data_IF_784251490846
#
_entry.id   IF_784251490846
#
_cell.length_a   1.000
_cell.length_b   1.000
_cell.length_c   1.000
_cell.angle_alpha   90.00
_cell.angle_beta   90.00
_cell.angle_gamma   90.00
#
_symmetry.space_group_name_H-M   'P 1'
#
loop_
_entity.id
_entity.type
_entity.pdbx_description
1 polymer ?
#
# COMPACT_ATOMS: atom_id res chain seq x y z
N UNK A 1 72.60 64.63 -22.19
CA UNK A 1 72.99 65.50 -23.18
C UNK A 1 71.80 65.05 -23.99
N UNK A 2 71.13 66.21 -24.13
CA UNK A 2 69.59 66.27 -25.63
C UNK A 2 70.19 66.92 -27.28
N UNK A 3 69.77 66.99 -28.26
CA UNK A 3 68.56 67.57 -28.68
C UNK A 3 67.64 67.18 -29.22
N UNK A 4 65.99 66.89 -28.99
CA UNK A 4 64.94 68.13 -29.39
C UNK A 4 64.58 67.79 -30.31
N UNK A 5 63.23 67.88 -29.86
CA UNK A 5 61.76 68.19 -30.75
C UNK A 5 61.65 67.73 -32.07
N UNK A 6 60.16 67.15 -32.20
CA UNK A 6 59.51 67.21 -33.13
C UNK A 6 58.24 66.30 -33.16
N UNK A 7 56.86 67.24 -33.16
CA UNK A 7 55.81 66.90 -33.46
C UNK A 7 54.74 65.85 -33.10
N UNK A 8 53.37 65.93 -32.65
CA UNK A 8 52.38 64.87 -32.15
C UNK A 8 52.10 64.12 -33.24
N UNK A 9 52.21 62.78 -33.69
CA UNK A 9 51.72 62.04 -34.82
C UNK A 9 50.23 62.01 -34.43
N UNK A 10 49.41 62.82 -35.18
CA UNK A 10 48.37 62.26 -34.68
C UNK A 10 48.04 60.35 -35.77
N UNK A 11 47.73 60.28 -34.70
CA UNK A 11 47.32 58.42 -35.47
C UNK A 11 45.53 58.74 -35.73
N UNK A 12 45.13 58.98 -36.82
CA UNK A 12 43.75 58.92 -37.06
C UNK A 12 43.38 57.32 -37.12
N UNK A 13 41.96 57.19 -36.39
CA UNK A 13 41.51 55.34 -36.19
C UNK A 13 41.36 55.19 -37.27
N UNK A 14 41.59 54.33 -38.13
CA UNK A 14 41.39 53.07 -39.35
C UNK A 14 39.85 52.58 -39.03
N UNK A 15 38.68 52.71 -38.91
CA UNK A 15 37.56 52.58 -39.13
C UNK A 15 37.73 51.10 -39.36
N UNK A 16 37.07 49.90 -38.88
CA UNK A 16 36.95 48.72 -39.92
C UNK A 16 36.09 48.51 -40.63
N UNK A 17 36.58 47.89 -41.81
CA UNK A 17 35.80 47.82 -43.07
C UNK A 17 34.24 47.38 -42.33
N UNK A 18 33.13 48.00 -42.99
CA UNK A 18 31.92 47.29 -42.68
C UNK A 18 31.82 45.76 -42.71
N UNK A 19 32.50 45.20 -44.08
CA UNK A 19 32.50 44.00 -44.20
C UNK A 19 32.93 42.94 -42.99
N UNK A 20 33.85 43.39 -42.50
CA UNK A 20 34.46 42.38 -41.55
C UNK A 20 34.05 42.38 -39.81
N UNK A 21 33.07 43.67 -40.07
CA UNK A 21 32.04 43.82 -38.69
C UNK A 21 30.74 43.47 -38.82
N UNK A 22 30.11 42.91 -40.27
CA UNK A 22 29.04 42.30 -40.18
C UNK A 22 29.49 40.74 -40.45
N UNK A 23 30.27 40.37 -40.72
CA UNK A 23 31.18 38.85 -41.07
C UNK A 23 31.11 38.81 -39.41
N UNK A 24 31.60 39.43 -38.51
CA UNK A 24 31.86 39.38 -37.10
C UNK A 24 30.45 39.05 -36.61
N UNK A 25 30.06 40.11 -36.92
CA UNK A 25 28.28 39.71 -35.85
C UNK A 25 27.55 38.43 -36.43
N UNK A 26 27.48 37.89 -37.97
CA UNK A 26 27.46 36.89 -38.25
C UNK A 26 27.68 35.47 -37.40
N UNK A 27 28.95 35.75 -37.34
CA UNK A 27 29.64 34.57 -36.08
C UNK A 27 29.25 34.33 -34.94
N UNK A 28 29.37 35.65 -34.53
CA UNK A 28 28.57 35.71 -33.46
C UNK A 28 27.58 35.56 -33.27
N UNK A 29 26.59 35.75 -33.68
CA UNK A 29 25.22 35.36 -33.59
C UNK A 29 24.76 33.89 -33.80
N UNK A 30 25.62 33.03 -34.79
CA UNK A 30 25.81 31.39 -35.11
C UNK A 30 25.94 30.90 -33.75
N UNK A 31 27.17 31.53 -33.08
CA UNK A 31 28.15 30.88 -31.97
C UNK A 31 27.16 30.90 -30.91
N UNK A 32 26.65 31.78 -30.54
CA UNK A 32 25.79 32.14 -29.16
C UNK A 32 24.21 30.91 -29.19
N UNK A 33 23.77 31.00 -30.17
CA UNK A 33 22.81 29.72 -30.13
C UNK A 33 23.56 28.71 -29.82
N UNK A 34 24.03 28.12 -30.42
CA UNK A 34 24.95 26.59 -30.36
C UNK A 34 25.75 26.11 -29.00
N UNK A 35 26.24 27.25 -28.66
CA UNK A 35 26.97 27.05 -26.98
C UNK A 35 25.96 27.23 -26.09
N UNK A 36 24.45 28.14 -26.24
CA UNK A 36 23.56 27.69 -25.56
C UNK A 36 23.01 26.72 -25.44
N UNK A 37 22.65 26.26 -26.85
CA UNK A 37 22.08 24.78 -26.90
C UNK A 37 22.99 23.65 -26.42
N UNK A 38 24.05 23.65 -26.00
CA UNK A 38 25.37 22.76 -25.34
C UNK A 38 24.82 22.96 -23.89
N UNK A 39 24.18 24.23 -23.36
CA UNK A 39 24.82 24.57 -21.99
C UNK A 39 23.16 24.16 -21.59
N UNK A 40 22.20 24.36 -22.35
CA UNK A 40 20.76 24.29 -22.15
C UNK A 40 20.13 23.24 -21.75
N UNK A 41 21.18 21.78 -21.90
CA UNK A 41 20.12 20.61 -21.95
C UNK A 41 21.55 19.99 -21.71
N UNK A 42 21.47 19.00 -20.76
CA UNK A 42 22.05 18.25 -20.53
C UNK A 42 22.70 17.27 -21.71
N UNK A 43 23.61 16.37 -22.25
CA UNK A 43 23.69 15.44 -23.26
C UNK A 43 22.60 14.22 -22.73
N UNK A 44 22.22 13.66 -23.61
CA UNK A 44 21.18 12.81 -23.91
C UNK A 44 22.22 11.52 -23.32
N UNK A 45 23.16 11.19 -23.40
CA UNK A 45 23.93 10.03 -22.94
C UNK A 45 24.43 10.15 -21.04
N UNK A 46 23.80 11.57 -20.79
CA UNK A 46 24.08 12.24 -18.96
C UNK A 46 22.73 11.74 -18.44
N UNK A 47 21.72 12.12 -19.55
CA UNK A 47 20.23 12.15 -18.96
C UNK A 47 20.42 10.31 -18.75
N UNK A 48 20.69 9.71 -20.09
CA UNK A 48 20.10 8.20 -20.38
C UNK A 48 21.10 7.76 -18.49
N UNK A 49 22.25 7.99 -18.45
CA UNK A 49 23.01 7.46 -17.58
C UNK A 49 22.31 7.88 -15.96
N UNK A 50 22.02 8.96 -15.88
CA UNK A 50 21.73 9.31 -14.40
C UNK A 50 20.48 8.61 -14.78
N UNK A 51 19.12 8.52 -15.38
CA UNK A 51 17.72 7.59 -15.33
C UNK A 51 17.85 6.19 -14.95
N UNK A 52 19.21 5.83 -16.08
CA UNK A 52 19.46 4.23 -15.28
C UNK A 52 20.57 4.15 -14.35
N UNK A 53 21.28 4.97 -13.93
CA UNK A 53 21.24 5.18 -12.27
C UNK A 53 20.44 4.55 -10.96
N UNK A 54 18.96 4.80 -11.47
CA UNK A 54 17.97 5.02 -10.48
C UNK A 54 18.22 6.02 -9.19
N UNK A 55 19.21 7.17 -9.76
CA UNK A 55 19.18 8.13 -8.45
C UNK A 55 18.60 8.85 -8.58
N UNK A 56 17.50 9.54 -9.91
CA UNK A 56 17.18 10.48 -10.28
C UNK A 56 15.26 10.08 -9.56
N UNK A 57 14.98 8.92 -9.55
CA UNK A 57 13.99 8.05 -9.30
C UNK A 57 13.82 7.43 -7.52
N UNK A 58 13.16 8.30 -6.74
CA UNK A 58 12.80 7.97 -5.47
C UNK A 58 12.76 6.80 -5.09
N UNK A 59 12.94 6.38 -4.07
CA UNK A 59 12.19 4.52 -3.79
C UNK A 59 11.05 4.91 -4.22
N UNK A 60 10.09 5.51 -3.54
CA UNK A 60 8.40 5.06 -3.88
C UNK A 60 8.48 4.93 -5.19
N UNK A 61 8.91 5.75 -5.77
CA UNK A 61 8.30 6.01 -7.71
C UNK A 61 9.07 4.64 -8.13
N UNK A 62 10.09 4.14 -7.98
CA UNK A 62 10.46 2.44 -8.33
C UNK A 62 9.46 1.45 -7.61
N UNK A 63 9.21 1.97 -6.77
CA UNK A 63 8.11 0.53 -6.09
C UNK A 63 6.98 0.62 -6.62
N UNK A 64 6.30 2.00 -6.81
CA UNK A 64 5.21 2.16 -7.84
C UNK A 64 5.11 2.07 -8.91
N UNK A 65 5.82 1.97 -9.94
CA UNK A 65 5.94 1.60 -11.37
C UNK A 65 6.74 -0.21 -11.43
N UNK A 66 6.91 -0.75 -10.31
CA UNK A 66 7.09 -1.98 -10.04
C UNK A 66 5.38 -2.65 -9.73
N UNK A 67 4.76 -1.94 -9.15
CA UNK A 67 3.35 -2.31 -8.69
C UNK A 67 2.42 -2.34 -9.69
N UNK A 68 2.93 -1.52 -11.15
CA UNK A 68 2.31 -0.82 -12.04
C UNK A 68 2.41 -1.97 -12.89
N UNK A 69 3.75 -2.24 -13.24
CA UNK A 69 3.98 -3.20 -14.24
C UNK A 69 3.38 -5.16 -13.19
N UNK A 70 3.33 -5.10 -12.09
CA UNK A 70 2.64 -6.11 -11.54
C UNK A 70 1.19 -6.18 -11.45
N UNK A 71 0.43 -5.42 -11.69
CA UNK A 71 -0.70 -5.10 -12.00
C UNK A 71 -1.31 -5.42 -13.55
N UNK A 72 -0.03 -5.09 -14.23
CA UNK A 72 -0.55 -4.92 -15.84
C UNK A 72 0.20 -6.44 -16.31
N UNK A 73 0.49 -7.39 -15.69
CA UNK A 73 1.15 -8.77 -15.48
C UNK A 73 0.11 -9.16 -15.09
N UNK A 74 -0.67 -9.26 -14.28
CA UNK A 74 -1.56 -9.97 -13.07
C UNK A 74 -3.09 -9.61 -14.53
N UNK A 75 -3.69 -8.25 -14.67
CA UNK A 75 -4.44 -7.87 -15.58
C UNK A 75 -4.56 -8.70 -17.06
N UNK A 76 -3.61 -9.01 -17.73
CA UNK A 76 -2.90 -9.56 -18.64
C UNK A 76 -2.80 -10.89 -18.50
N UNK A 77 -2.79 -12.23 -17.74
CA UNK A 77 -2.63 -13.41 -17.36
C UNK A 77 -4.63 -13.93 -16.87
N UNK A 78 -4.76 -12.75 -16.11
CA UNK A 78 -6.91 -13.50 -16.28
C UNK A 78 -6.96 -12.78 -17.32
N UNK A 79 -7.14 -14.31 -17.77
CA UNK A 79 -7.69 -14.35 -19.50
C UNK A 79 -9.54 -14.13 -19.36
N UNK A 80 -10.39 -14.74 -19.88
CA UNK A 80 -12.04 -14.33 -19.66
C UNK A 80 -12.58 -14.88 -18.19
N UNK A 81 -11.97 -14.70 -17.41
CA UNK A 81 -12.46 -15.00 -15.78
C UNK A 81 -14.36 -14.53 -16.04
N UNK A 82 -15.37 -15.53 -15.35
CA UNK A 82 -15.97 -14.58 -14.80
C UNK A 82 -16.02 -13.51 -14.33
N UNK A 83 -17.06 -12.23 -14.68
CA UNK A 83 -16.96 -11.17 -13.64
C UNK A 83 -17.98 -11.68 -11.90
N UNK A 84 -16.82 -11.20 -11.05
CA UNK A 84 -17.26 -11.56 -9.54
C UNK A 84 -17.74 -10.17 -9.48
N UNK A 85 -18.87 -10.07 -8.51
CA UNK A 85 -18.56 -8.61 -7.80
C UNK A 85 -18.74 -9.01 -6.35
N UNK A 86 -17.82 -8.50 -5.61
CA UNK A 86 -17.49 -8.53 -3.95
C UNK A 86 -17.91 -6.81 -3.40
N UNK A 87 -19.34 -7.45 -2.13
CA UNK A 87 -19.25 -6.16 -1.66
C UNK A 87 -18.96 -6.44 -0.44
N UNK A 88 -18.26 -5.68 0.08
CA UNK A 88 -17.36 -5.23 1.51
C UNK A 88 -17.64 -4.29 2.09
N UNK A 89 -18.34 -4.47 3.27
CA UNK A 89 -19.13 -3.93 4.05
C UNK A 89 -18.78 -4.06 5.66
N UNK A 90 -18.73 -2.59 6.04
CA UNK A 90 -17.66 -2.45 7.33
C UNK A 90 -19.00 -3.15 8.56
N UNK A 91 -19.00 -3.29 10.07
CA UNK A 91 -19.77 -3.49 10.76
C UNK A 91 -20.40 -2.24 11.11
N UNK A 92 -21.05 -2.07 11.62
CA UNK A 92 -21.98 -0.75 12.15
C UNK A 92 -21.41 -0.99 13.50
N UNK A 93 -21.73 0.58 13.91
CA UNK A 93 -21.20 1.26 15.39
C UNK A 93 -21.04 0.12 16.28
N UNK A 94 -19.68 0.04 17.26
CA UNK A 94 -19.90 -0.97 17.87
C UNK A 94 -19.95 0.14 19.03
N UNK A 95 -20.19 -0.22 20.50
CA UNK A 95 -19.52 0.20 21.72
C UNK A 95 -18.16 0.62 22.19
N UNK A 96 -16.99 -0.48 21.53
CA UNK A 96 -15.98 0.07 21.26
C UNK A 96 -15.67 1.46 20.55
N UNK A 97 -16.53 1.77 19.24
CA UNK A 97 -16.15 3.02 18.53
C UNK A 97 -16.71 4.17 19.08
N UNK A 98 -17.78 4.07 20.18
CA UNK A 98 -17.84 5.03 21.16
C UNK A 98 -16.35 5.67 22.22
N UNK A 99 -15.51 4.72 22.43
CA UNK A 99 -14.52 5.03 22.93
C UNK A 99 -12.97 4.83 21.39
N UNK A 100 -13.14 4.87 20.49
CA UNK A 100 -12.40 4.59 19.38
C UNK A 100 -11.30 6.08 19.23
N UNK A 101 -12.17 6.95 19.28
CA UNK A 101 -11.19 8.00 19.97
C UNK A 101 -9.90 8.69 21.09
N UNK A 102 -10.08 7.07 21.78
CA UNK A 102 -9.43 7.34 23.00
C UNK A 102 -8.62 5.88 23.20
N UNK A 103 -8.85 4.66 22.43
CA UNK A 103 -8.07 3.41 23.02
C UNK A 103 -7.92 3.23 21.68
N UNK A 104 -7.19 2.53 21.18
CA UNK A 104 -6.22 1.57 19.75
C UNK A 104 -7.20 0.33 19.62
N UNK A 105 -7.89 -0.04 18.75
CA UNK A 105 -9.13 -0.69 18.19
C UNK A 105 -7.70 -2.44 17.84
N UNK A 106 -8.30 -3.35 17.64
CA UNK A 106 -7.94 -4.51 16.92
C UNK A 106 -9.10 -6.12 16.90
N UNK A 107 -8.24 -6.65 17.34
CA UNK A 107 -9.23 -8.13 17.03
C UNK A 107 -9.98 -8.22 18.52
N UNK A 108 -10.68 -7.19 18.71
CA UNK A 108 -11.72 -7.39 19.69
C UNK A 108 -12.50 -7.97 18.77
N UNK A 109 -13.49 -9.25 19.30
CA UNK A 109 -14.34 -9.83 18.55
C UNK A 109 -15.73 -10.01 20.20
N UNK A 110 -15.31 -9.71 21.04
CA UNK A 110 -16.94 -9.44 21.77
C UNK A 110 -17.58 -8.62 22.07
N UNK A 111 -17.04 -7.17 21.60
CA UNK A 111 -17.66 -6.20 21.53
C UNK A 111 -18.85 -6.18 20.70
N UNK A 112 -19.96 -5.78 20.99
CA UNK A 112 -21.29 -5.70 20.47
C UNK A 112 -21.50 -4.26 19.78
N UNK A 113 -22.53 -4.72 18.67
CA UNK A 113 -23.49 -3.03 17.83
C UNK A 113 -23.79 -2.31 18.91
N UNK A 114 -24.06 -1.00 19.11
CA UNK A 114 -24.54 0.30 19.59
C UNK A 114 -26.20 -0.24 18.89
N UNK A 115 -26.59 0.68 19.50
CA UNK A 115 -28.44 1.40 19.00
C UNK A 115 -28.21 1.64 17.59
N UNK A 116 -27.52 2.86 17.29
CA UNK A 116 -26.89 3.17 16.07
C UNK A 116 -26.54 2.07 15.24
N UNK A 117 -25.57 1.18 15.73
CA UNK A 117 -24.78 0.15 14.76
C UNK A 117 -25.84 -0.87 14.20
N UNK A 118 -26.75 -0.98 15.32
CA UNK A 118 -28.06 -1.98 14.49
C UNK A 118 -28.96 -1.42 13.70
N UNK A 119 -29.55 -0.08 14.24
CA UNK A 119 -30.04 1.06 13.22
C UNK A 119 -29.08 1.07 11.59
N UNK A 120 -27.64 1.16 11.31
CA UNK A 120 -27.22 1.19 10.39
C UNK A 120 -27.28 0.03 9.77
N UNK A 121 -27.43 -0.94 9.99
CA UNK A 121 -27.49 -2.57 9.62
C UNK A 121 -28.74 -2.62 8.84
N UNK A 122 -29.17 -2.36 9.76
CA UNK A 122 -30.65 -2.26 9.11
C UNK A 122 -31.22 -1.58 7.66
N UNK A 123 -30.97 -0.40 7.71
CA UNK A 123 -30.99 0.90 6.88
C UNK A 123 -30.18 0.12 5.67
N UNK A 124 -28.92 -0.51 5.80
CA UNK A 124 -28.31 -1.17 4.57
C UNK A 124 -28.65 -2.31 3.98
N UNK A 125 -29.58 -2.62 4.78
CA UNK A 125 -30.70 -4.08 4.18
C UNK A 125 -31.98 -3.30 3.46
N UNK A 126 -32.02 -2.48 4.00
CA UNK A 126 -33.49 -1.63 2.79
C UNK A 126 -32.62 -1.37 1.57
N UNK A 127 -31.47 -0.79 2.06
CA UNK A 127 -30.68 -0.22 0.12
C UNK A 127 -30.56 -1.46 -0.26
N UNK A 128 -30.41 -2.17 0.61
CA UNK A 128 -29.47 -3.59 -0.75
C UNK A 128 -30.98 -4.37 -1.43
N UNK A 129 -32.20 -4.28 -0.70
CA UNK A 129 -33.53 -4.81 -1.23
C UNK A 129 -33.73 -3.74 -2.29
N UNK A 130 -33.94 -2.34 -2.08
CA UNK A 130 -34.40 -1.41 -3.02
C UNK A 130 -33.27 -1.37 -4.33
N UNK A 131 -32.05 -1.18 -4.23
CA UNK A 131 -31.20 -1.71 -5.10
C UNK A 131 -31.09 -3.19 -6.20
N UNK A 132 -32.15 -3.74 -5.42
CA UNK A 132 -33.12 -5.62 -6.31
C UNK A 132 -31.18 -6.44 -5.88
N UNK A 133 -30.38 -6.20 -5.19
CA UNK A 133 -29.13 -7.28 -5.24
C UNK A 133 -29.65 -8.48 -4.66
N UNK A 134 -28.85 -9.48 -5.68
CA UNK A 134 -28.93 -10.95 -5.55
C UNK A 134 -27.22 -11.52 -4.87
N UNK A 135 -27.25 -12.02 -3.76
CA UNK A 135 -26.14 -12.83 -3.67
C UNK A 135 -26.28 -13.90 -3.54
N UNK A 136 -24.83 -14.92 -3.89
CA UNK A 136 -24.95 -15.91 -4.20
C UNK A 136 -24.65 -16.40 -2.81
N UNK A 137 -23.67 -16.06 -1.61
CA UNK A 137 -22.87 -15.68 -0.64
C UNK A 137 -22.88 -14.63 0.35
N UNK A 138 -22.86 -14.93 1.56
CA UNK A 138 -22.31 -13.52 2.85
C UNK A 138 -21.39 -14.25 3.24
N UNK A 139 -20.47 -13.73 4.27
CA UNK A 139 -19.60 -13.96 4.85
C UNK A 139 -19.17 -12.75 5.81
N UNK A 140 -19.25 -13.28 6.91
CA UNK A 140 -18.63 -12.55 7.91
C UNK A 140 -17.37 -13.02 9.29
N UNK A 141 -16.87 -12.03 9.79
CA UNK A 141 -15.74 -12.56 10.56
C UNK A 141 -16.73 -12.92 11.85
N UNK A 142 -16.27 -13.45 13.08
CA UNK A 142 -16.52 -14.12 14.20
C UNK A 142 -16.87 -13.56 15.22
N UNK A 143 -16.28 -11.77 14.45
CA UNK A 143 -16.62 -10.84 15.34
C UNK A 143 -18.05 -10.09 15.41
N UNK A 144 -18.38 -10.67 17.14
CA UNK A 144 -20.29 -10.60 17.30
C UNK A 144 -20.66 -9.11 16.47
N UNK A 145 -19.82 -8.13 16.05
CA UNK A 145 -20.44 -7.20 15.69
C UNK A 145 -20.31 -7.21 14.14
N UNK A 146 -19.72 -7.31 13.58
CA UNK A 146 -19.85 -7.90 12.36
C UNK A 146 -20.87 -9.19 11.72
N UNK A 147 -20.83 -10.30 12.59
CA UNK A 147 -21.70 -11.34 12.49
C UNK A 147 -23.12 -10.41 12.35
N UNK A 148 -23.68 -9.70 13.98
CA UNK A 148 -24.69 -9.18 13.95
C UNK A 148 -25.31 -8.01 12.85
N UNK A 149 -24.35 -7.35 12.10
CA UNK A 149 -24.43 -6.61 10.91
C UNK A 149 -25.06 -7.12 10.07
N UNK A 150 -24.16 -8.40 9.63
CA UNK A 150 -24.66 -8.91 8.48
C UNK A 150 -26.05 -9.94 8.72
N UNK A 151 -26.38 -10.47 10.16
CA UNK A 151 -28.03 -11.27 10.11
C UNK A 151 -29.40 -9.49 9.98
N UNK A 152 -28.84 -8.37 10.78
CA UNK A 152 -29.51 -8.10 10.46
C UNK A 152 -29.50 -7.29 8.80
N UNK A 153 -28.64 -6.94 8.55
CA UNK A 153 -28.32 -6.10 7.05
C UNK A 153 -29.35 -7.79 6.00
N UNK A 154 -28.76 -8.59 6.06
CA UNK A 154 -29.56 -9.81 5.43
C UNK A 154 -31.12 -10.21 5.47
N UNK A 155 -31.70 -10.27 6.62
CA UNK A 155 -32.79 -9.89 7.12
C UNK A 155 -33.52 -8.70 6.99
N UNK A 156 -33.38 -7.86 7.16
CA UNK A 156 -33.85 -6.67 5.99
C UNK A 156 -33.83 -6.43 4.82
N UNK A 157 -32.79 -7.34 3.68
CA UNK A 157 -32.74 -7.57 2.60
C UNK A 157 -33.30 -8.74 2.54
N UNK A 158 -34.05 -9.16 2.94
CA UNK A 158 -34.39 -10.45 2.56
C UNK A 158 -33.87 -11.57 1.50
N UNK A 159 -32.52 -11.46 1.97
CA UNK A 159 -31.11 -12.63 1.65
C UNK A 159 -31.58 -13.58 2.50
N UNK A 160 -32.06 -14.70 1.91
CA UNK A 160 -32.31 -16.17 2.77
C UNK A 160 -30.82 -16.71 2.91
N UNK A 161 -30.02 -16.74 2.05
CA UNK A 161 -28.38 -17.26 2.48
C UNK A 161 -28.06 -16.82 3.54
N UNK A 162 -27.61 -17.98 4.25
CA UNK A 162 -26.84 -18.44 5.71
C UNK A 162 -25.63 -17.57 5.74
N UNK A 163 -25.42 -16.33 6.42
CA UNK A 163 -24.23 -16.15 7.16
C UNK A 163 -22.79 -16.95 7.11
N UNK A 164 -21.87 -17.27 6.23
CA UNK A 164 -21.01 -18.05 6.96
C UNK A 164 -19.64 -17.60 7.23
N UNK A 165 -19.47 -17.99 8.66
CA UNK A 165 -18.59 -17.21 9.63
C UNK A 165 -17.26 -17.47 8.58
N UNK A 166 -16.14 -16.46 8.47
CA UNK A 166 -14.88 -16.97 7.94
C UNK A 166 -13.82 -15.83 8.71
N UNK A 167 -13.04 -17.07 10.07
CA UNK A 167 -12.36 -16.23 10.60
C UNK A 167 -11.11 -15.71 10.30
N UNK A 168 -10.73 -15.51 9.29
CA UNK A 168 -9.74 -14.73 8.64
C UNK A 168 -9.97 -13.49 7.74
N UNK A 169 -11.09 -13.27 8.40
CA UNK A 169 -12.21 -11.70 8.14
C UNK A 169 -12.06 -10.79 9.28
N UNK A 170 -11.28 -11.23 10.03
CA UNK A 170 -11.20 -10.58 11.63
C UNK A 170 -10.47 -9.33 11.11
N UNK A 171 -10.77 -8.26 12.03
CA UNK A 171 -10.42 -6.97 11.96
C UNK A 171 -8.58 -7.05 12.02
N UNK A 172 -7.85 -6.12 11.42
CA UNK A 172 -6.29 -6.01 11.72
C UNK A 172 -5.65 -5.78 13.03
N UNK A 173 -4.71 -7.10 13.51
CA UNK A 173 -4.21 -6.83 14.65
C UNK A 173 -3.29 -5.86 15.11
N UNK A 174 -3.49 -4.82 15.80
CA UNK A 174 -2.36 -3.71 16.34
C UNK A 174 -1.32 -4.44 17.33
N UNK A 175 -1.19 -5.63 17.59
CA UNK A 175 -0.55 -6.19 18.41
C UNK A 175 -0.62 -5.22 19.50
N UNK A 176 0.89 -5.36 20.16
CA UNK A 176 0.90 -5.03 21.26
C UNK A 176 1.05 -3.04 21.36
N UNK A 177 0.26 -2.82 19.98
CA UNK A 177 -0.81 -1.17 20.89
C UNK A 177 -2.35 -1.32 20.82
N UNK A 178 -2.49 -2.71 21.05
CA UNK A 178 -4.46 -2.66 21.17
C UNK A 178 -4.82 -2.62 22.51
N UNK A 179 -5.56 -1.83 22.77
CA UNK A 179 -6.14 -1.14 24.24
C UNK A 179 -5.71 0.03 25.01
N UNK A 180 -4.37 0.19 24.36
CA UNK A 180 -3.36 1.80 24.48
C UNK A 180 -4.17 2.78 24.26
N UNK A 181 -3.80 3.79 25.14
CA UNK A 181 -4.28 4.99 24.67
C UNK A 181 -3.98 5.83 23.38
N UNK A 182 -4.74 6.16 22.27
CA UNK A 182 -4.27 6.72 21.38
C UNK A 182 -3.04 7.73 21.99
N UNK A 183 -3.56 8.38 22.56
CA UNK A 183 -2.91 9.78 22.82
C UNK A 183 -1.69 9.89 23.01
N UNK A 184 -1.22 8.48 23.96
CA UNK A 184 0.28 8.32 24.18
C UNK A 184 0.79 7.10 22.76
N UNK A 185 0.36 6.19 22.37
CA UNK A 185 0.22 5.69 20.99
C UNK A 185 0.91 6.34 19.75
N UNK A 186 0.26 6.93 19.41
CA UNK A 186 0.11 8.31 18.09
C UNK A 186 0.96 9.65 18.62
N UNK A 187 1.39 9.78 19.73
CA UNK A 187 1.92 11.11 20.61
C UNK A 187 3.51 11.33 19.49
N UNK A 188 3.73 12.47 18.97
CA UNK A 188 5.11 12.42 18.94
C UNK A 188 6.19 11.79 19.78
N UNK A 189 7.00 10.91 19.22
CA UNK A 189 8.04 10.40 19.60
C UNK A 189 7.09 9.05 20.59
N UNK A 190 6.12 9.13 20.25
CA UNK A 190 5.53 7.45 20.77
C UNK A 190 5.96 6.25 19.62
N UNK A 191 5.17 4.73 19.49
CA UNK A 191 5.96 4.04 19.23
C UNK A 191 5.50 3.52 17.89
N UNK A 192 3.89 4.39 17.08
CA UNK A 192 3.99 4.43 16.27
C UNK A 192 5.10 5.34 14.89
N UNK A 193 5.22 6.54 15.49
CA UNK A 193 5.87 7.48 15.00
C UNK A 193 7.31 6.94 14.75
N UNK A 194 7.98 6.50 16.01
CA UNK A 194 8.81 6.23 16.56
C UNK A 194 9.90 4.97 15.31
N UNK A 195 8.79 4.21 15.21
CA UNK A 195 8.85 2.62 14.27
C UNK A 195 8.46 2.98 13.04
N UNK A 196 7.89 4.12 12.55
CA UNK A 196 7.66 4.97 10.94
C UNK A 196 9.17 5.67 10.63
N UNK A 197 10.16 6.33 11.77
CA UNK A 197 11.15 7.00 11.64
C UNK A 197 12.22 5.95 11.49
N UNK A 198 11.89 5.23 12.30
CA UNK A 198 13.40 3.99 12.06
C UNK A 198 13.29 2.82 10.60
N UNK A 199 14.60 3.24 10.44
CA UNK A 199 15.11 3.20 8.81
C UNK A 199 14.88 1.25 8.64
N UNK A 200 13.79 0.81 7.85
CA UNK A 200 13.45 -0.45 7.56
C UNK A 200 13.78 -1.17 6.33
N UNK A 201 14.41 -2.26 6.54
CA UNK A 201 15.34 -2.77 5.82
C UNK A 201 14.60 -3.09 4.14
N UNK A 202 13.14 -3.41 4.55
CA UNK A 202 12.36 -3.61 3.50
C UNK A 202 11.90 -2.40 2.52
N UNK A 203 12.57 -1.34 2.62
CA UNK A 203 12.31 -0.43 1.55
C UNK A 203 13.23 -0.36 0.36
N UNK A 204 14.35 -1.36 0.39
CA UNK A 204 14.98 -1.73 -0.73
C UNK A 204 14.02 -2.52 -1.95
N UNK A 205 13.74 -2.16 -3.63
CA UNK A 205 13.26 -3.06 -4.02
C UNK A 205 14.27 -4.13 -4.45
N UNK A 206 13.84 -4.94 -4.64
CA UNK A 206 14.94 -6.64 -5.18
C UNK A 206 15.39 -5.86 -6.49
N UNK A 207 16.74 -5.80 -6.09
CA UNK A 207 17.87 -6.02 -7.10
C UNK A 207 17.32 -5.83 -8.81
N UNK A 208 17.38 -5.29 -9.49
CA UNK A 208 17.22 -5.60 -11.18
C UNK A 208 17.33 -6.74 -11.65
N UNK A 209 18.19 -7.34 -11.43
CA UNK A 209 19.08 -8.62 -11.36
C UNK A 209 17.95 -9.50 -11.08
N UNK A 210 17.43 -9.93 -10.47
CA UNK A 210 16.04 -10.89 -10.14
C UNK A 210 14.65 -10.71 -11.10
N UNK A 211 14.22 -9.55 -11.55
CA UNK A 211 13.34 -9.41 -12.92
C UNK A 211 13.26 -10.59 -14.08
N UNK A 212 14.73 -10.98 -14.39
CA UNK A 212 14.97 -12.02 -15.18
C UNK A 212 14.81 -13.56 -15.17
N UNK A 213 14.91 -13.91 -14.03
CA UNK A 213 14.73 -15.07 -13.36
C UNK A 213 13.21 -15.51 -13.46
N UNK A 214 12.30 -15.03 -13.24
CA UNK A 214 10.87 -15.68 -13.45
C UNK A 214 10.13 -16.04 -14.89
N UNK A 215 11.01 -15.19 -16.32
CA UNK A 215 10.45 -15.47 -17.20
C UNK A 215 11.13 -16.83 -17.93
N UNK A 216 12.70 -17.04 -16.96
CA UNK A 216 13.14 -18.53 -17.76
C UNK A 216 12.47 -19.85 -17.00
N UNK A 217 11.83 -19.81 -15.93
CA UNK A 217 11.03 -20.98 -15.10
C UNK A 217 9.60 -21.05 -16.06
N UNK A 218 9.32 -20.93 -16.88
CA UNK A 218 7.79 -20.91 -17.62
C UNK A 218 8.10 -22.13 -19.08
N UNK A 219 9.51 -21.95 -19.23
CA UNK A 219 9.81 -22.90 -20.63
C UNK A 219 10.15 -24.19 -20.27
N UNK A 220 9.54 -25.11 -18.98
CA UNK A 220 9.34 -26.33 -19.26
C UNK A 220 8.16 -27.20 -19.10
N UNK A 221 7.59 -26.80 -20.48
CA UNK A 221 5.96 -28.38 -20.33
C UNK A 221 7.24 -29.40 -19.49
N UNK A 222 5.81 -29.87 -18.60
CA UNK A 222 5.89 -30.93 -18.45
C UNK A 222 4.05 -31.45 -17.52
N UNK A 223 3.23 -31.77 -18.72
CA UNK A 223 1.81 -32.26 -18.29
C UNK A 223 2.29 -33.36 -17.22
N UNK A 224 1.46 -33.45 -16.30
CA UNK A 224 1.20 -34.36 -15.61
C UNK A 224 -0.49 -34.83 -15.90
N UNK A 225 -0.62 -35.89 -15.94
CA UNK A 225 -2.14 -36.75 -15.68
C UNK A 225 -2.80 -36.62 -14.08
N UNK A 226 -4.38 -36.42 -14.44
CA UNK A 226 -4.52 -37.07 -12.74
C UNK A 226 -4.49 -38.02 -12.28
N UNK A 227 -4.38 -38.72 -11.15
CA UNK A 227 -4.79 -39.63 -10.13
C UNK A 227 -4.77 -39.55 -8.85
N UNK A 228 -5.76 -40.04 -8.53
CA UNK A 228 -6.26 -39.72 -7.31
C UNK A 228 -5.22 -40.73 -6.01
N UNK A 229 -4.81 -40.10 -5.16
CA UNK A 229 -5.15 -41.09 -3.69
C UNK A 229 -4.52 -40.14 -2.26
N UNK A 230 -5.09 -40.70 -1.27
CA UNK A 230 -4.79 -40.50 0.31
C UNK A 230 -4.51 -39.33 0.67
N UNK A 231 -5.34 -38.66 1.58
CA UNK A 231 -5.16 -38.31 3.05
C UNK A 231 -3.98 -39.26 3.92
N UNK A 232 -3.13 -37.70 4.89
CA UNK A 232 -2.55 -38.49 5.81
C UNK A 232 -3.22 -38.29 7.07
N UNK A 233 -3.29 -39.30 7.89
CA UNK A 233 -3.77 -39.27 9.14
C UNK A 233 -3.14 -38.33 10.09
N UNK A 234 -3.55 -38.22 11.09
CA UNK A 234 -2.83 -37.60 12.41
C UNK A 234 -1.80 -37.97 13.07
N UNK A 235 -1.14 -37.22 13.62
CA UNK A 235 0.36 -37.86 14.33
C UNK A 235 0.47 -37.10 15.61
N UNK A 236 -0.13 -37.77 17.08
CA UNK A 236 0.47 -36.93 18.32
C UNK A 236 1.33 -36.83 18.43
N UNK A 237 1.99 -35.83 19.05
CA UNK A 237 3.00 -34.94 19.78
C UNK A 237 2.66 -34.42 21.28
N UNK A 238 2.56 -35.65 22.11
CA UNK A 238 2.30 -35.09 23.56
C UNK A 238 3.91 -34.36 23.77
N UNK A 239 3.53 -32.89 24.18
CA UNK A 239 4.93 -32.32 25.31
C UNK A 239 3.96 -31.95 26.64
N UNK A 240 4.60 -32.89 27.36
CA UNK A 240 4.68 -32.38 28.83
C UNK A 240 5.07 -30.95 29.44
N UNK A 241 4.28 -29.92 29.97
CA UNK A 241 4.78 -28.62 30.35
C UNK A 241 4.24 -28.63 31.66
N UNK A 242 4.03 -29.09 32.47
CA UNK A 242 4.23 -27.67 34.16
C UNK A 242 3.08 -27.14 34.00
N UNK A 243 2.29 -26.57 34.79
CA UNK A 243 1.56 -25.42 34.95
C UNK A 243 1.26 -25.98 36.99
N UNK A 244 1.84 -25.49 37.60
CA UNK A 244 1.95 -25.49 39.30
C UNK A 244 0.90 -23.93 39.43
N UNK A 245 0.75 -23.99 40.66
CA UNK A 245 -0.50 -22.88 41.14
C UNK A 245 -2.17 -22.71 40.39
N UNK A 246 -3.08 -23.05 41.17
CA UNK A 246 -3.02 -23.15 42.31
C UNK A 246 -4.32 -22.04 43.22
N UNK A 247 -5.73 -22.44 42.60
CA UNK A 247 -6.36 -21.37 43.23
C UNK A 247 -7.91 -21.70 43.47
N UNK A 248 -8.40 -23.06 43.36
CA UNK A 248 -9.45 -23.17 43.59
C UNK A 248 -10.41 -22.35 44.42
N UNK A 249 -11.71 -21.67 44.50
CA UNK A 249 -12.45 -21.53 44.89
C UNK A 249 -14.33 -21.86 44.53
N UNK A 250 -14.72 -23.39 45.32
CA UNK A 250 -16.01 -23.77 44.95
C UNK A 250 -17.11 -22.90 45.48
N UNK A 251 -18.13 -23.20 44.99
CA UNK A 251 -19.05 -22.30 44.68
C UNK A 251 -20.27 -23.48 44.28
N UNK A 252 -21.08 -24.05 45.28
CA UNK A 252 -21.86 -25.06 45.56
C UNK A 252 -23.16 -24.73 45.12
N UNK A 253 -23.73 -25.90 44.25
CA UNK A 253 -24.99 -26.23 43.94
C UNK A 253 -25.95 -26.34 44.57
N UNK A 254 -27.02 -25.11 44.80
CA UNK A 254 -27.91 -25.57 45.80
C UNK A 254 -29.17 -25.46 44.39
N UNK A 255 -30.36 -27.07 44.33
CA UNK A 255 -31.49 -27.50 43.90
C UNK A 255 -32.12 -27.54 45.06
N UNK A 256 -33.13 -26.99 45.24
CA UNK A 256 -34.35 -27.53 46.10
C UNK A 256 -35.36 -28.07 45.07
N UNK A 257 -35.33 -29.61 45.77
CA UNK A 257 -36.98 -30.87 45.21
C UNK A 257 -38.40 -29.78 45.72
N UNK A 258 -39.32 -29.60 44.89
CA UNK A 258 -40.78 -29.85 45.19
C UNK A 258 -40.90 -29.34 43.95
#
# INVERSE_FOLDING_TARGET
RCPRGGGPLVLEPVMPNPLSARLARLALAAAIPLASALLASPPWWLTRALLASGRLVSPQRRLAAWDALQRRADQSARGSRRRVRVLLIRHGESEANLQAGQIVGGRDVATPLSATGEEQARLLGERLLRDGLRVDAVYASHAVRARKTADIACAAAAIRQRVRIEPRLVEFSQGSLERRWRAEVYAAGGPVLRGIAAPSAASAPPPLLRLFSHLRARRRTRSFTAHPAALPTATSASRSGTWSGGCARQIRRDTPTE
#
